data_IF_017956684087
#
_entry.id   IF_017956684087
#
_cell.length_a   1.000
_cell.length_b   1.000
_cell.length_c   1.000
_cell.angle_alpha   90.00
_cell.angle_beta   90.00
_cell.angle_gamma   90.00
#
_symmetry.space_group_name_H-M   'P 1'
#
loop_
_entity.id
_entity.type
_entity.pdbx_description
1 polymer ?
#
# COMPACT_ATOMS: atom_id res chain seq x y z
N UNK A 1 -9.08 -27.64 3.65
CA UNK A 1 -8.57 -26.57 4.55
C UNK A 1 -8.07 -25.43 3.37
N UNK A 2 -7.24 -25.58 2.14
CA UNK A 2 -6.70 -24.57 1.66
C UNK A 2 -7.89 -23.67 1.25
N UNK A 3 -9.11 -24.14 0.68
CA UNK A 3 -10.11 -23.29 0.28
C UNK A 3 -10.91 -22.71 1.40
N UNK A 4 -10.93 -22.92 2.85
CA UNK A 4 -11.51 -22.00 3.68
C UNK A 4 -10.78 -21.07 4.06
N UNK A 5 -9.22 -21.52 4.17
CA UNK A 5 -7.95 -19.99 4.49
C UNK A 5 -8.59 -19.47 2.95
N UNK A 6 -8.71 -19.82 2.12
CA UNK A 6 -8.36 -18.40 1.24
C UNK A 6 -9.70 -17.88 1.26
N UNK A 7 -10.91 -18.68 1.24
CA UNK A 7 -12.17 -17.67 1.57
C UNK A 7 -11.96 -16.58 2.85
N UNK A 8 -11.41 -16.87 3.97
CA UNK A 8 -11.44 -15.77 4.67
C UNK A 8 -10.48 -14.79 4.51
N UNK A 9 -8.96 -15.03 3.84
CA UNK A 9 -8.20 -13.94 3.22
C UNK A 9 -8.98 -13.35 2.34
N UNK A 10 -9.99 -13.97 1.40
CA UNK A 10 -10.92 -12.66 0.40
C UNK A 10 -11.57 -11.84 1.22
N UNK A 11 -12.18 -13.01 2.32
CA UNK A 11 -13.67 -12.12 3.54
C UNK A 11 -12.96 -10.86 3.75
N UNK A 12 -11.59 -10.80 4.46
CA UNK A 12 -11.16 -9.58 4.84
C UNK A 12 -10.77 -9.00 4.43
N UNK A 13 -10.86 -8.88 3.03
CA UNK A 13 -10.52 -7.60 1.68
C UNK A 13 -12.25 -7.30 1.46
N UNK A 14 -13.00 -8.05 1.50
CA UNK A 14 -14.91 -8.24 0.42
C UNK A 14 -14.67 -6.53 0.72
N UNK A 15 -15.04 -5.71 2.21
CA UNK A 15 -15.69 -4.48 2.23
C UNK A 15 -14.70 -3.60 1.63
N UNK A 16 -13.30 -3.60 1.59
CA UNK A 16 -12.71 -3.04 1.07
C UNK A 16 -12.72 -2.73 -1.08
N UNK A 17 -12.88 -4.07 -1.17
CA UNK A 17 -13.06 -4.37 -2.61
C UNK A 17 -14.64 -3.12 -3.17
N UNK A 18 -15.33 -3.74 -2.04
CA UNK A 18 -16.78 -3.04 -2.57
C UNK A 18 -16.83 -1.31 -2.51
N UNK A 19 -15.84 -0.94 -1.37
CA UNK A 19 -15.36 0.81 -0.98
C UNK A 19 -14.42 1.01 -2.22
N UNK A 20 -13.94 -0.03 -3.10
CA UNK A 20 -13.09 0.74 -4.20
C UNK A 20 -13.65 1.10 -5.25
N UNK A 21 -14.91 0.03 -5.45
CA UNK A 21 -15.43 -0.27 -6.67
C UNK A 21 -16.54 0.81 -6.61
N UNK A 22 -16.97 1.01 -5.14
CA UNK A 22 -17.78 2.97 -4.70
C UNK A 22 -17.41 4.09 -5.63
N UNK A 23 -15.56 3.64 -4.85
CA UNK A 23 -14.88 5.39 -5.45
C UNK A 23 -14.83 5.19 -6.95
N UNK A 24 -14.41 4.18 -7.55
CA UNK A 24 -14.60 4.60 -9.05
C UNK A 24 -15.51 4.62 -9.94
N UNK A 25 -16.99 4.25 -9.22
CA UNK A 25 -17.85 4.74 -9.59
C UNK A 25 -18.25 6.05 -9.40
N UNK A 26 -18.05 6.78 -7.99
CA UNK A 26 -18.68 8.45 -7.73
C UNK A 26 -17.62 9.07 -8.17
N UNK A 27 -16.42 8.35 -8.10
CA UNK A 27 -15.11 9.77 -8.27
C UNK A 27 -14.35 9.75 -10.09
N UNK A 28 -14.41 9.92 -10.58
CA UNK A 28 -13.52 10.12 -11.95
C UNK A 28 -12.45 9.96 -11.54
N UNK A 29 -11.87 9.18 -10.80
CA UNK A 29 -10.30 9.10 -10.59
C UNK A 29 -10.09 7.38 -11.17
N UNK A 30 -8.95 7.28 -11.77
CA UNK A 30 -8.05 6.03 -12.37
C UNK A 30 -7.54 5.49 -10.80
N UNK A 31 -6.92 4.39 -10.62
CA UNK A 31 -6.08 3.85 -9.51
C UNK A 31 -5.21 3.01 -10.23
N UNK A 32 -4.14 3.64 -10.14
CA UNK A 32 -2.94 3.24 -11.42
C UNK A 32 -2.31 1.91 -10.59
N UNK A 33 -1.87 2.17 -9.05
CA UNK A 33 -1.68 1.24 -8.27
C UNK A 33 -1.57 1.60 -6.64
N UNK A 34 -2.12 0.49 -5.88
CA UNK A 34 -2.22 0.58 -4.15
C UNK A 34 -0.98 0.16 -3.54
N UNK A 35 -0.62 1.28 -2.50
CA UNK A 35 0.24 1.01 -1.85
C UNK A 35 -0.53 0.36 -0.22
N UNK A 36 -0.19 -0.52 -0.02
CA UNK A 36 -0.81 -1.28 1.17
C UNK A 36 0.07 -1.47 2.23
N UNK A 37 -0.05 -0.89 3.51
CA UNK A 37 0.10 -1.11 4.85
C UNK A 37 -0.18 -1.79 5.83
N UNK A 38 0.01 -2.44 7.15
CA UNK A 38 -0.48 -2.98 8.19
C UNK A 38 0.14 -4.20 8.15
N UNK A 39 -0.08 -4.70 9.59
CA UNK A 39 0.36 -6.09 10.40
C UNK A 39 0.25 -7.21 9.18
N UNK A 40 -0.95 -7.32 8.70
CA UNK A 40 -1.32 -8.46 7.43
C UNK A 40 -0.17 -8.46 6.70
N UNK A 41 0.47 -7.55 6.14
CA UNK A 41 1.43 -7.36 5.21
C UNK A 41 3.11 -7.48 5.58
N UNK A 42 3.28 -7.60 6.80
CA UNK A 42 4.33 -8.19 7.24
C UNK A 42 4.81 -9.51 6.65
N UNK A 43 4.04 -10.31 6.61
CA UNK A 43 4.70 -11.52 5.42
C UNK A 43 4.03 -11.30 4.06
N UNK A 44 4.95 -10.78 2.93
CA UNK A 44 4.81 -10.55 1.79
C UNK A 44 4.24 -11.36 1.09
N UNK A 45 3.48 -11.59 -0.45
CA UNK A 45 3.34 -11.95 -1.45
C UNK A 45 1.54 -12.83 -0.90
N UNK A 46 1.14 -13.54 0.01
CA UNK A 46 0.00 -14.00 0.03
C UNK A 46 -1.24 -12.91 0.25
N UNK A 47 -1.02 -12.62 1.38
CA UNK A 47 -2.40 -11.39 1.47
C UNK A 47 -2.43 -10.02 0.51
N UNK A 48 -0.97 -9.77 -0.50
CA UNK A 48 -0.70 -8.77 -1.31
C UNK A 48 -1.20 -9.20 -2.76
N UNK A 49 -1.07 -10.53 -3.28
CA UNK A 49 -2.08 -11.48 -4.20
C UNK A 49 -3.35 -11.20 -3.91
N UNK A 50 -3.92 -11.28 -2.85
CA UNK A 50 -5.33 -11.65 -3.03
C UNK A 50 -6.23 -10.17 -2.57
N UNK A 51 -5.50 -9.05 -2.34
CA UNK A 51 -6.06 -7.72 -2.68
C UNK A 51 -5.07 -7.29 -4.21
N UNK A 52 -4.68 -7.96 -4.46
CA UNK A 52 -4.68 -7.04 -5.87
C UNK A 52 -5.69 -7.77 -7.13
N UNK A 53 -5.53 -8.99 -6.27
CA UNK A 53 -6.92 -9.99 -7.12
C UNK A 53 -8.33 -8.95 -7.02
N UNK A 54 -8.32 -8.93 -5.62
CA UNK A 54 -9.86 -8.36 -5.07
C UNK A 54 -10.01 -7.02 -5.92
N UNK A 55 -8.80 -6.08 -6.28
CA UNK A 55 -9.13 -4.73 -6.63
C UNK A 55 -9.04 -4.65 -7.76
N UNK A 56 -8.78 -6.12 -8.14
CA UNK A 56 -7.85 -5.78 -10.15
C UNK A 56 -7.02 -4.77 -10.02
N UNK A 57 -5.99 -4.31 -9.58
CA UNK A 57 -5.00 -3.35 -9.25
C UNK A 57 -3.58 -4.04 -8.72
N UNK A 58 -2.88 -3.44 -9.05
CA UNK A 58 -1.39 -3.86 -8.31
C UNK A 58 -1.48 -3.11 -7.63
N UNK A 59 -0.71 -4.15 -6.39
CA UNK A 59 -0.24 -3.97 -4.88
C UNK A 59 1.40 -3.76 -4.85
N UNK A 60 1.66 -2.52 -4.24
CA UNK A 60 3.12 -2.61 -3.67
C UNK A 60 2.86 -2.71 -2.39
N UNK A 61 4.28 -3.23 -1.46
CA UNK A 61 3.93 -3.63 -0.34
C UNK A 61 5.78 -3.23 -0.03
N UNK A 62 6.07 -2.46 0.70
CA UNK A 62 7.14 -2.30 1.20
C UNK A 62 7.70 -2.67 2.50
N UNK A 63 9.55 -3.03 2.67
CA UNK A 63 10.11 -3.28 4.14
C UNK A 63 9.21 -2.69 5.17
N UNK A 64 9.16 -0.93 4.78
CA UNK A 64 8.78 -0.18 5.92
C UNK A 64 7.03 -0.16 5.99
N UNK A 65 6.00 -1.72 5.39
CA UNK A 65 4.69 -1.56 5.58
C UNK A 65 4.23 -1.65 6.59
N UNK A 66 4.78 -2.35 7.40
CA UNK A 66 4.34 -3.09 8.76
C UNK A 66 3.94 -1.33 9.99
N UNK A 67 4.97 -0.34 9.35
CA UNK A 67 4.75 0.86 10.61
C UNK A 67 3.97 2.03 10.00
N UNK A 68 3.47 1.73 8.65
CA UNK A 68 2.02 2.31 8.52
C UNK A 68 2.21 3.48 8.64
N UNK A 69 1.30 4.31 9.44
CA UNK A 69 1.08 6.41 9.38
C UNK A 69 2.08 6.43 10.22
N UNK A 70 2.63 5.64 11.57
CA UNK A 70 3.67 6.37 12.18
C UNK A 70 4.68 6.45 11.64
N UNK A 71 5.40 5.79 10.51
CA UNK A 71 6.19 5.99 9.54
C UNK A 71 5.99 7.15 8.84
N UNK A 72 4.81 7.79 8.65
CA UNK A 72 4.60 9.29 7.90
C UNK A 72 4.53 9.86 8.19
N UNK A 73 4.28 9.73 9.90
CA UNK A 73 4.76 10.98 11.04
C UNK A 73 5.79 11.29 11.50
N UNK A 74 6.99 10.11 11.45
CA UNK A 74 8.21 10.45 11.54
C UNK A 74 9.02 11.14 10.36
N UNK A 75 8.64 10.93 9.16
CA UNK A 75 9.07 11.39 7.61
C UNK A 75 8.55 12.77 8.00
N UNK A 76 7.59 12.88 8.50
CA UNK A 76 6.63 14.53 8.51
C UNK A 76 7.64 15.22 9.21
N UNK A 77 8.13 14.73 10.37
CA UNK A 77 8.56 15.28 11.26
C UNK A 77 10.74 15.31 10.58
N UNK A 78 10.79 14.05 10.39
CA UNK A 78 12.21 14.24 9.80
C UNK A 78 12.25 15.44 8.38
N UNK A 79 11.46 15.46 7.80
CA UNK A 79 11.18 16.67 6.43
C UNK A 79 11.40 18.02 7.45
N UNK A 80 10.20 18.13 8.59
CA UNK A 80 10.28 19.81 9.05
C UNK A 80 11.77 20.08 9.59
N UNK A 81 12.77 19.15 9.84
CA UNK A 81 13.92 19.20 10.55
C UNK A 81 14.97 19.67 9.69
N UNK A 82 14.85 18.59 8.53
CA UNK A 82 16.07 18.45 7.83
C UNK A 82 15.96 18.98 6.34
N UNK A 83 14.86 19.19 6.21
CA UNK A 83 14.41 19.65 4.73
C UNK A 83 15.01 21.03 4.69
N UNK A 84 15.84 21.51 3.39
CA UNK A 84 16.68 22.71 3.23
C UNK A 84 15.97 23.50 2.06
N UNK A 85 15.12 24.14 2.36
CA UNK A 85 14.42 24.43 1.38
C UNK A 85 13.74 23.90 0.08
N UNK A 86 13.89 22.31 0.13
CA UNK A 86 13.37 21.47 -0.93
C UNK A 86 12.07 20.95 -0.95
N UNK A 87 11.25 20.84 -1.82
CA UNK A 87 9.82 20.10 -1.56
C UNK A 87 9.70 18.87 -1.18
N UNK A 88 8.67 18.71 -0.42
CA UNK A 88 8.47 17.54 0.10
C UNK A 88 8.47 16.59 -1.13
N UNK A 89 8.04 16.41 -2.05
CA UNK A 89 8.52 15.35 -3.30
C UNK A 89 9.69 15.33 -3.26
N UNK A 90 10.45 16.14 -3.73
CA UNK A 90 11.83 15.98 -4.04
C UNK A 90 12.71 15.68 -2.94
N UNK A 91 12.38 16.00 -1.50
CA UNK A 91 13.25 15.58 -0.68
C UNK A 91 12.80 14.01 -0.13
N UNK A 92 11.69 13.62 -0.46
CA UNK A 92 11.56 12.12 -0.53
C UNK A 92 12.00 11.24 -1.33
N UNK A 93 11.74 11.70 -2.99
CA UNK A 93 12.87 11.19 -3.36
C UNK A 93 13.73 10.86 -3.67
N UNK A 94 14.84 11.71 -3.47
CA UNK A 94 16.13 11.96 -2.98
C UNK A 94 17.05 11.22 -2.19
N UNK A 95 16.11 11.60 -1.20
CA UNK A 95 16.64 11.17 0.53
C UNK A 95 16.27 9.45 1.12
N UNK A 96 14.59 9.20 0.81
CA UNK A 96 14.01 8.25 1.25
C UNK A 96 13.96 7.10 0.12
N UNK A 97 13.11 7.44 -0.41
CA UNK A 97 13.42 6.81 -1.81
C UNK A 97 14.30 5.50 -2.23
N UNK A 98 15.40 6.30 -2.21
CA UNK A 98 16.80 5.57 -2.02
C UNK A 98 17.33 4.00 -1.31
N UNK A 99 16.30 3.91 -0.40
CA UNK A 99 16.55 3.14 0.92
C UNK A 99 15.60 2.35 1.01
N UNK A 100 14.03 2.10 0.35
CA UNK A 100 13.31 1.54 0.49
C UNK A 100 12.90 0.29 -0.38
N UNK A 101 13.42 -1.18 -0.24
CA UNK A 101 12.82 -1.87 -0.87
C UNK A 101 11.48 -2.04 -1.15
N UNK A 102 11.02 -1.87 -2.07
CA UNK A 102 9.24 -2.58 -2.65
C UNK A 102 8.86 -3.92 -3.82
N UNK A 103 7.97 -4.56 -3.47
CA UNK A 103 7.22 -5.69 -4.30
C UNK A 103 6.50 -5.23 -4.62
N UNK A 104 6.07 -4.79 -6.34
CA UNK A 104 4.85 -4.92 -6.29
C UNK A 104 4.16 -6.44 -7.03
N UNK A 105 2.70 -6.95 -7.27
CA UNK A 105 2.08 -7.64 -7.49
C UNK A 105 0.72 -7.23 -8.10
N UNK A 106 1.05 -7.82 -9.64
CA UNK A 106 0.06 -7.77 -10.36
C UNK A 106 -1.44 -8.29 -9.88
N UNK A 107 -2.70 -7.80 -10.47
CA UNK A 107 -3.89 -8.42 -10.43
C UNK A 107 -3.51 -9.88 -11.35
N UNK A 108 -3.70 -10.88 -10.47
CA UNK A 108 -3.84 -12.53 -11.30
C UNK A 108 -4.93 -13.13 -11.00
#
# INVERSE_FOLDING_TARGET
LAGLMRSHLFALFASMAHGVQILRHTTNITIDSMHAHGGIFKTPRIPQQILAAAFNTPVTVSTTASEGGAWGMALLAAYSQWAQNTTLEDWIDNTVSTTQQALTLQAT
#
